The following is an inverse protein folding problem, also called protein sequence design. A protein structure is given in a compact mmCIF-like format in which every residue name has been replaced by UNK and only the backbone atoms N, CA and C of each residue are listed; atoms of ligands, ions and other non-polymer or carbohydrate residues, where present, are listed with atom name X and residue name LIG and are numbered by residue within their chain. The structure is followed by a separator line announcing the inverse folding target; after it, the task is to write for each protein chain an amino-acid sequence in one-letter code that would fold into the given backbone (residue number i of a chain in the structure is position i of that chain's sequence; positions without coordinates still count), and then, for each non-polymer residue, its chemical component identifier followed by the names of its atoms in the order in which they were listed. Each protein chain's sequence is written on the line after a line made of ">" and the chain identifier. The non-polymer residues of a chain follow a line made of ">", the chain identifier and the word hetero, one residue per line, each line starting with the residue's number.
data_IF_203048880613
#
_entry.id   IF_203048880613
#
_cell.length_a   1.000
_cell.length_b   1.000
_cell.length_c   1.000
_cell.angle_alpha   90.00
_cell.angle_beta   90.00
_cell.angle_gamma   90.00
#
_symmetry.space_group_name_H-M   'P 1'
#
loop_
_entity.id
_entity.type
_entity.pdbx_description
1 polymer ?
#
# COMPACT_ATOMS: atom_id res chain seq x y z
N UNK A 1 14.74 52.43 -42.06
CA UNK A 1 13.71 51.78 -40.66
C UNK A 1 14.37 51.04 -40.79
N UNK A 2 15.31 50.43 -39.83
CA UNK A 2 16.00 49.13 -39.61
C UNK A 2 15.42 47.44 -39.05
N UNK A 3 15.54 46.43 -39.89
CA UNK A 3 15.34 44.82 -40.45
C UNK A 3 15.10 44.16 -38.66
N UNK A 4 14.60 43.38 -38.58
CA UNK A 4 14.41 42.47 -38.28
C UNK A 4 15.22 41.67 -36.78
N UNK A 5 14.47 40.64 -35.93
CA UNK A 5 14.53 39.72 -35.31
C UNK A 5 14.85 39.73 -33.97
N UNK A 6 15.20 39.01 -33.05
CA UNK A 6 15.22 38.82 -31.63
C UNK A 6 13.62 39.08 -31.20
N UNK A 7 13.17 37.64 -30.85
CA UNK A 7 13.06 36.05 -30.08
C UNK A 7 13.49 35.98 -29.19
N UNK A 8 12.89 36.41 -27.67
CA UNK A 8 13.34 35.85 -26.69
C UNK A 8 12.17 35.18 -26.29
N UNK A 9 11.38 34.55 -26.57
CA UNK A 9 10.86 33.42 -25.61
C UNK A 9 11.58 32.76 -24.54
N UNK A 10 11.30 32.73 -23.12
CA UNK A 10 11.52 32.18 -22.18
C UNK A 10 10.94 32.00 -21.22
N UNK A 11 9.47 31.43 -20.80
CA UNK A 11 9.73 29.45 -20.39
C UNK A 11 10.41 29.56 -19.21
N UNK A 12 9.38 30.50 -18.23
CA UNK A 12 9.34 29.99 -16.59
C UNK A 12 8.03 29.15 -16.94
N UNK A 13 8.93 27.63 -17.80
CA UNK A 13 7.81 26.72 -16.63
C UNK A 13 8.34 26.11 -15.44
N UNK A 14 7.63 25.55 -14.94
CA UNK A 14 8.01 24.75 -13.67
C UNK A 14 7.55 25.56 -12.33
N UNK A 15 6.34 26.02 -11.98
CA UNK A 15 6.03 25.98 -10.47
C UNK A 15 4.76 24.94 -10.40
N UNK A 16 5.38 23.81 -11.00
CA UNK A 16 4.39 22.28 -10.81
C UNK A 16 4.53 22.16 -9.03
N UNK A 17 3.86 22.58 -8.39
CA UNK A 17 3.69 21.92 -6.76
C UNK A 17 3.99 20.78 -6.92
N UNK A 18 5.09 20.28 -6.45
CA UNK A 18 5.66 18.95 -6.40
C UNK A 18 4.38 17.97 -5.63
N UNK A 19 3.92 17.29 -6.22
CA UNK A 19 3.05 16.58 -6.49
C UNK A 19 3.94 15.18 -5.81
N UNK A 20 4.74 15.53 -4.58
CA UNK A 20 4.49 14.82 -3.60
C UNK A 20 3.20 13.48 -4.09
N UNK A 21 2.89 13.47 -4.66
CA UNK A 21 2.55 11.48 -4.72
C UNK A 21 3.49 11.02 -3.68
N UNK A 22 3.21 10.54 -2.78
CA UNK A 22 3.24 9.80 -1.23
C UNK A 22 2.94 8.65 -3.11
N UNK A 23 4.17 8.10 -3.30
CA UNK A 23 4.14 6.80 -3.89
C UNK A 23 3.19 6.63 -3.04
N UNK A 24 2.30 5.52 -3.13
CA UNK A 24 1.30 4.61 -2.53
C UNK A 24 2.69 3.30 -2.78
N UNK A 25 3.55 3.15 -2.24
CA UNK A 25 4.43 1.98 -2.39
C UNK A 25 3.93 1.28 -1.50
N UNK A 26 3.31 0.07 -2.34
CA UNK A 26 2.86 -1.24 -1.92
C UNK A 26 4.18 -1.70 -1.82
N UNK A 27 4.32 -2.45 -0.84
CA UNK A 27 5.97 -3.15 -0.67
C UNK A 27 5.49 -4.49 -0.85
N UNK A 28 6.75 -5.24 -1.79
CA UNK A 28 6.52 -6.55 -1.80
C UNK A 28 6.26 -7.10 -0.14
N UNK A 29 5.09 -8.20 0.50
CA UNK A 29 5.31 -8.95 1.29
C UNK A 29 6.38 -9.54 1.28
N UNK A 30 6.75 -9.93 0.66
CA UNK A 30 8.08 -11.53 0.75
C UNK A 30 9.37 -10.47 1.17
N UNK A 31 9.30 -9.57 1.67
CA UNK A 31 10.32 -8.48 1.83
C UNK A 31 9.87 -8.31 3.58
N UNK A 32 8.99 -8.52 3.87
CA UNK A 32 8.52 -8.47 5.22
C UNK A 32 9.49 -9.65 6.46
N UNK A 33 10.11 -9.76 7.40
CA UNK A 33 10.49 -10.70 7.84
C UNK A 33 9.21 -11.93 8.27
N UNK A 34 9.89 -12.73 8.66
CA UNK A 34 8.13 -13.76 9.43
C UNK A 34 8.52 -13.18 10.36
N UNK A 35 7.06 -13.31 11.14
CA UNK A 35 6.59 -12.33 12.64
C UNK A 35 5.27 -12.24 12.53
N UNK A 36 4.60 -11.69 14.01
CA UNK A 36 3.71 -11.61 13.82
C UNK A 36 3.55 -10.05 14.05
N UNK A 37 2.72 -9.44 13.64
CA UNK A 37 2.61 -7.86 12.94
C UNK A 37 0.61 -7.69 13.49
N UNK A 38 0.39 -6.36 13.59
CA UNK A 38 -0.65 -5.47 13.77
C UNK A 38 -0.66 -4.53 12.60
N UNK A 39 -1.82 -5.05 11.59
CA UNK A 39 -1.91 -4.58 10.40
C UNK A 39 -3.22 -3.41 10.19
N UNK A 40 -3.67 -2.67 9.83
CA UNK A 40 -4.86 -1.91 9.39
C UNK A 40 -5.38 -2.64 7.80
N UNK A 41 -6.94 -3.13 7.79
CA UNK A 41 -6.99 -3.70 6.60
C UNK A 41 -7.93 -2.36 5.95
N UNK A 42 -6.87 -2.10 4.59
CA UNK A 42 -7.31 -1.17 4.09
C UNK A 42 -8.71 -1.76 2.76
N UNK A 43 -8.48 -3.00 2.01
CA UNK A 43 -9.18 -3.39 1.42
C UNK A 43 -9.24 -4.95 1.75
N UNK A 44 -10.83 -6.02 1.56
CA UNK A 44 -10.52 -6.81 1.10
C UNK A 44 -10.71 -7.21 -0.14
N UNK A 45 -10.00 -7.85 -0.71
CA UNK A 45 -10.12 -7.49 -2.89
C UNK A 45 -10.59 -9.23 -3.22
N UNK A 46 -9.83 -9.90 -2.21
CA UNK A 46 -10.88 -11.35 -2.38
C UNK A 46 -10.99 -12.36 -1.15
N UNK A 47 -11.39 -13.44 -1.63
CA UNK A 47 -11.18 -14.35 0.03
C UNK A 47 -9.79 -14.90 0.46
N UNK A 48 -8.70 -14.51 -0.40
CA UNK A 48 -7.65 -14.67 -0.02
C UNK A 48 -6.50 -14.10 -0.26
N UNK A 49 -7.24 -12.48 -0.51
CA UNK A 49 -6.10 -11.36 -1.22
C UNK A 49 -6.65 -9.99 0.38
N UNK A 50 -5.76 -9.47 0.61
CA UNK A 50 -5.81 -7.89 1.26
C UNK A 50 -5.18 -7.07 0.95
N UNK A 51 -5.26 -6.45 1.02
CA UNK A 51 -4.76 -4.88 0.88
C UNK A 51 -4.45 -4.49 2.26
N UNK A 52 -3.38 -3.88 3.34
CA UNK A 52 -2.97 -3.91 4.08
C UNK A 52 -2.45 -2.70 4.04
N UNK A 53 -2.42 -2.11 5.61
CA UNK A 53 -1.60 -0.82 6.16
C UNK A 53 -1.22 -1.02 7.60
N UNK A 54 0.79 -1.77 7.26
CA UNK A 54 1.39 -2.02 8.76
C UNK A 54 2.41 -0.84 9.01
N UNK A 55 2.47 -0.71 10.26
CA UNK A 55 2.96 0.24 11.12
C UNK A 55 2.36 2.17 10.73
N UNK A 56 1.11 1.52 10.15
CA UNK A 56 0.99 3.20 10.12
C UNK A 56 1.34 3.66 8.97
N UNK A 57 2.25 3.28 7.90
CA UNK A 57 2.80 3.63 6.53
C UNK A 57 2.49 3.13 5.83
N UNK A 58 3.32 1.63 5.70
CA UNK A 58 3.78 1.11 4.69
C UNK A 58 2.18 0.07 4.27
N UNK A 59 1.71 0.34 3.25
CA UNK A 59 0.88 -0.55 2.66
C UNK A 59 1.93 -1.84 2.14
N UNK A 60 0.93 -2.74 1.97
CA UNK A 60 1.24 -3.85 1.10
C UNK A 60 -0.02 -4.74 0.98
N UNK A 61 0.26 -5.60 -0.15
CA UNK A 61 -0.56 -6.72 -0.57
C UNK A 61 -0.07 -7.77 0.21
N UNK A 62 -1.38 -8.40 0.74
CA UNK A 62 -0.99 -9.58 1.67
C UNK A 62 -2.37 -10.51 0.81
N UNK A 63 -1.28 -11.67 0.51
CA UNK A 63 -2.17 -13.24 0.53
C UNK A 63 -2.09 -14.15 1.61
N UNK A 64 -3.66 -15.27 1.28
CA UNK A 64 -3.12 -15.96 2.12
C UNK A 64 -2.08 -17.00 1.71
N UNK A 65 -1.24 -17.57 2.74
CA UNK A 65 -0.47 -19.04 3.40
C UNK A 65 -0.87 -20.13 2.65
N UNK A 66 -2.36 -20.55 3.26
CA UNK A 66 -3.30 -21.47 3.29
C UNK A 66 -4.58 -21.52 2.79
N UNK A 67 -4.99 -22.57 1.80
CA UNK A 67 -6.29 -22.48 1.83
C UNK A 67 -7.47 -22.30 2.22
N UNK A 68 -7.34 -22.77 3.31
CA UNK A 68 -8.52 -22.64 4.84
C UNK A 68 -7.92 -21.43 5.25
N UNK A 69 -7.11 -20.57 4.91
CA UNK A 69 -6.88 -18.98 5.57
C UNK A 69 -7.83 -17.73 4.67
N UNK A 70 -9.11 -17.97 4.86
CA UNK A 70 -10.36 -16.80 4.16
C UNK A 70 -10.54 -15.32 4.63
N UNK A 71 -10.21 -14.33 4.31
CA UNK A 71 -10.91 -12.97 4.80
C UNK A 71 -11.94 -12.82 4.30
N UNK A 72 -13.04 -12.22 3.76
CA UNK A 72 -13.88 -12.12 3.01
C UNK A 72 -15.14 -12.11 4.17
N UNK A 73 -15.18 -13.93 4.86
CA UNK A 73 -15.88 -14.01 5.67
C UNK A 73 -15.64 -13.45 7.36
N UNK A 74 -14.72 -12.93 7.61
CA UNK A 74 -14.20 -12.66 9.12
C UNK A 74 -12.85 -11.31 9.56
N UNK A 75 -13.46 -10.74 7.99
CA UNK A 75 -12.60 -9.41 8.17
C UNK A 75 -13.09 -8.38 7.00
N UNK A 76 -13.20 -6.86 7.08
CA UNK A 76 -14.01 -5.64 6.66
C UNK A 76 -12.64 -4.74 6.38
N UNK A 77 -13.41 -3.91 5.62
CA UNK A 77 -12.16 -3.09 4.96
C UNK A 77 -12.44 -1.44 6.51
N UNK A 78 -10.92 -1.32 7.16
CA UNK A 78 -11.17 -0.62 8.16
C UNK A 78 -10.85 -1.55 9.56
N UNK A 79 -10.84 -2.77 9.38
CA UNK A 79 -10.48 -3.69 10.63
C UNK A 79 -9.29 -3.43 10.81
N UNK A 80 -8.95 -3.80 12.32
CA UNK A 80 -7.44 -3.90 12.87
C UNK A 80 -7.20 -5.58 13.01
N UNK A 81 -6.29 -5.87 12.21
CA UNK A 81 -5.72 -7.81 12.37
C UNK A 81 -4.48 -7.69 12.93
N UNK A 82 -4.59 -8.75 14.08
CA UNK A 82 -2.96 -9.46 14.09
C UNK A 82 -2.41 -10.80 13.56
N UNK A 83 -1.51 -10.56 12.58
CA UNK A 83 -1.65 -11.58 11.84
C UNK A 83 -0.07 -12.66 11.75
N UNK A 84 -0.01 -13.83 11.35
CA UNK A 84 1.20 -14.28 11.48
C UNK A 84 1.36 -14.41 9.99
N UNK A 85 2.95 -13.87 9.57
CA UNK A 85 2.97 -13.73 8.34
C UNK A 85 4.72 -14.78 8.32
N UNK A 86 4.32 -15.19 7.18
CA UNK A 86 5.51 -16.36 6.94
C UNK A 86 5.63 -16.33 5.71
N UNK A 87 7.15 -16.14 5.16
CA UNK A 87 7.74 -16.11 3.48
C UNK A 87 6.63 -15.10 2.64
N UNK A 88 6.07 -13.48 3.04
CA UNK A 88 5.32 -12.89 2.66
C UNK A 88 3.84 -13.24 2.58
N UNK A 89 3.32 -14.50 3.42
CA UNK A 89 1.93 -14.72 3.32
C UNK A 89 1.48 -14.72 4.55
N UNK A 90 0.14 -14.40 4.92
CA UNK A 90 -0.63 -14.65 5.95
C UNK A 90 -1.01 -16.24 6.53
N UNK A 91 -0.30 -16.90 7.34
CA UNK A 91 -0.05 -17.78 7.89
C UNK A 91 -2.01 -18.23 8.70
N UNK A 92 -2.16 -17.49 9.72
CA UNK A 92 -3.24 -17.01 10.66
C UNK A 92 -3.07 -15.48 11.21
N UNK A 93 -4.58 -15.54 11.29
CA UNK A 93 -4.91 -13.74 11.74
C UNK A 93 -6.17 -13.97 12.37
N UNK A 94 -6.08 -12.82 13.45
CA UNK A 94 -7.15 -12.76 14.67
C UNK A 94 -7.36 -11.47 14.19
N UNK A 95 -8.72 -11.09 14.93
CA UNK A 95 -9.46 -9.59 15.12
C UNK A 95 -8.79 -9.05 16.26
N UNK A 96 -8.37 -7.78 16.16
CA UNK A 96 -7.72 -7.33 17.40
C UNK A 96 -9.23 -6.34 17.54
N UNK A 97 -9.89 -6.88 18.82
CA UNK A 97 -10.83 -5.96 19.52
C UNK A 97 -10.46 -4.82 20.44
N UNK A 98 -11.16 -3.72 19.55
CA UNK A 98 -11.01 -2.11 20.78
C UNK A 98 -11.91 -2.51 21.66
#
# INVERSE_FOLDING_TARGET
>A
MHRLLSSIALAAALAAPAAALAADVTIDASLIPDGTYTVHVDKVVNAQHILVTMQGTMKTDLASGKADVTFTDKVKANDDLRIVLAKGKVLSFEAVKK
#
